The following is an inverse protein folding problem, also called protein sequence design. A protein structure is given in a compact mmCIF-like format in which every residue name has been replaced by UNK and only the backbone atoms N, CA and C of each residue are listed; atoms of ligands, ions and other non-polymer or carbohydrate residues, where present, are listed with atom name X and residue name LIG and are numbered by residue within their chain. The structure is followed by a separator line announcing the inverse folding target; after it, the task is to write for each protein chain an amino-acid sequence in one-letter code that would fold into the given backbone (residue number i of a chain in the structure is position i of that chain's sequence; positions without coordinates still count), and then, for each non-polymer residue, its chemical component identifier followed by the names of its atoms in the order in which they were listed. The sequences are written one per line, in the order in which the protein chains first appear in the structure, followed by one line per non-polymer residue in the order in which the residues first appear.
data_IF_616079614576
#
_entry.id   IF_616079614576
#
_cell.length_a   1.000
_cell.length_b   1.000
_cell.length_c   1.000
_cell.angle_alpha   90.00
_cell.angle_beta   90.00
_cell.angle_gamma   90.00
#
_symmetry.space_group_name_H-M   'P 1'
#
loop_
_entity.id
_entity.type
_entity.pdbx_description
1 polymer ?
2 non-polymer ?
3 water ?
#
# COMPACT_ATOMS: atom_id res chain seq x y z
N UNK A 12 -13.21 -0.64 6.13
CA UNK A 12 -11.91 -1.24 5.69
C UNK A 12 -10.67 -0.57 6.34
N UNK A 13 -10.79 0.68 6.78
CA UNK A 13 -9.67 1.41 7.41
C UNK A 13 -9.35 0.82 8.78
N UNK A 14 -8.09 0.52 9.10
CA UNK A 14 -7.78 0.35 10.54
C UNK A 14 -7.97 1.72 11.21
N UNK A 15 -8.14 1.73 12.53
CA UNK A 15 -8.39 2.95 13.29
C UNK A 15 -7.17 3.88 13.38
N UNK A 16 -6.01 3.26 13.62
CA UNK A 16 -4.75 3.99 13.77
C UNK A 16 -3.83 3.69 12.57
N UNK A 17 -3.06 4.70 12.09
CA UNK A 17 -1.99 4.31 11.16
C UNK A 17 -0.95 3.43 11.87
N UNK A 18 -0.25 2.58 11.14
CA UNK A 18 0.84 1.85 11.72
C UNK A 18 1.90 2.86 12.21
N UNK A 19 2.75 2.42 13.15
CA UNK A 19 3.75 3.33 13.77
C UNK A 19 4.90 3.70 12.84
N UNK A 20 5.02 2.97 11.72
CA UNK A 20 6.05 3.22 10.71
C UNK A 20 5.53 4.06 9.54
N UNK A 21 4.29 4.55 9.63
CA UNK A 21 3.69 5.40 8.59
C UNK A 21 4.07 6.84 8.90
N UNK A 22 4.41 7.61 7.85
CA UNK A 22 4.83 8.98 8.00
C UNK A 22 3.99 9.88 7.08
N UNK A 23 3.93 11.17 7.44
CA UNK A 23 3.56 12.27 6.55
C UNK A 23 4.81 12.71 5.77
N UNK A 24 4.63 12.99 4.49
CA UNK A 24 5.72 13.50 3.65
C UNK A 24 5.22 14.73 2.90
N UNK A 25 5.89 15.87 3.10
CA UNK A 25 5.48 17.14 2.48
C UNK A 25 6.70 17.82 1.77
N UNK A 26 6.62 17.93 0.45
CA UNK A 26 7.57 18.73 -0.32
C UNK A 26 6.83 19.80 -1.12
N UNK A 27 6.69 19.54 -2.41
CA UNK A 27 5.94 20.42 -3.30
C UNK A 27 4.42 20.20 -3.14
N UNK A 28 4.05 18.98 -2.71
CA UNK A 28 2.65 18.62 -2.41
C UNK A 28 2.55 17.64 -1.22
N UNK A 29 1.35 17.18 -0.87
CA UNK A 29 1.21 16.36 0.34
C UNK A 29 1.32 14.89 -0.06
N UNK A 30 2.01 14.13 0.78
CA UNK A 30 2.16 12.71 0.55
C UNK A 30 2.16 12.02 1.88
N UNK A 31 2.35 10.71 1.84
CA UNK A 31 2.68 9.95 3.02
C UNK A 31 3.77 8.96 2.60
N UNK A 32 4.20 8.13 3.53
CA UNK A 32 5.25 7.20 3.28
C UNK A 32 5.31 6.18 4.38
N UNK A 33 6.37 5.39 4.37
CA UNK A 33 6.58 4.44 5.43
C UNK A 33 8.05 4.16 5.65
N UNK A 34 8.36 3.67 6.84
CA UNK A 34 9.75 3.39 7.25
C UNK A 34 9.93 1.89 7.49
N UNK A 35 10.98 1.34 6.89
CA UNK A 35 11.30 -0.08 6.96
C UNK A 35 12.81 -0.22 7.13
N UNK A 36 13.22 -1.38 7.65
CA UNK A 36 14.61 -1.77 7.63
C UNK A 36 14.87 -2.75 6.48
N UNK A 37 15.66 -2.27 5.51
CA UNK A 37 15.87 -2.91 4.24
C UNK A 37 17.36 -3.10 4.09
N UNK A 38 17.79 -4.35 3.91
CA UNK A 38 19.22 -4.64 3.84
C UNK A 38 19.98 -3.95 4.96
N UNK A 39 19.39 -4.01 6.16
CA UNK A 39 19.99 -3.54 7.42
C UNK A 39 20.06 -2.04 7.61
N UNK A 40 19.44 -1.31 6.69
CA UNK A 40 19.42 0.15 6.73
C UNK A 40 17.98 0.64 6.93
N UNK A 41 17.77 1.64 7.79
CA UNK A 41 16.43 2.20 7.97
C UNK A 41 16.19 3.17 6.83
N UNK A 42 15.10 2.91 6.11
CA UNK A 42 14.75 3.61 4.87
C UNK A 42 13.34 4.17 4.96
N UNK A 43 13.13 5.32 4.34
CA UNK A 43 11.82 5.91 4.21
C UNK A 43 11.45 5.88 2.72
N UNK A 44 10.27 5.34 2.40
CA UNK A 44 9.80 5.28 1.00
C UNK A 44 8.58 6.16 0.83
N UNK A 45 8.51 6.80 -0.32
CA UNK A 45 7.39 7.65 -0.65
C UNK A 45 7.35 7.79 -2.18
N UNK A 46 6.52 8.71 -2.64
CA UNK A 46 6.35 9.04 -4.06
C UNK A 46 7.18 10.25 -4.42
N UNK A 47 8.00 10.12 -5.47
CA UNK A 47 8.95 11.14 -5.84
C UNK A 47 8.33 12.51 -6.19
N UNK A 48 7.15 12.51 -6.83
CA UNK A 48 6.46 13.76 -7.24
C UNK A 48 6.04 14.69 -6.09
N UNK A 49 5.89 14.17 -4.86
CA UNK A 49 5.51 15.01 -3.73
C UNK A 49 6.69 15.85 -3.17
N UNK A 50 7.92 15.47 -3.52
CA UNK A 50 9.13 16.09 -2.99
C UNK A 50 9.36 17.56 -3.50
N UNK A 51 10.10 18.34 -2.73
CA UNK A 51 10.59 19.64 -3.19
C UNK A 51 11.93 19.31 -3.85
N UNK A 52 11.93 19.15 -5.17
CA UNK A 52 13.09 18.55 -5.87
C UNK A 52 13.20 17.07 -5.48
N UNK A 53 14.21 16.72 -4.68
CA UNK A 53 14.27 15.38 -4.08
C UNK A 53 14.25 15.42 -2.54
N UNK A 54 13.74 16.52 -1.98
CA UNK A 54 13.65 16.67 -0.53
C UNK A 54 12.23 16.80 0.04
N UNK A 55 12.04 16.36 1.28
CA UNK A 55 10.76 16.55 1.96
C UNK A 55 10.90 16.57 3.46
N UNK A 56 9.93 17.20 4.12
CA UNK A 56 9.82 17.14 5.55
C UNK A 56 9.07 15.85 5.88
N UNK A 57 9.73 14.95 6.59
CA UNK A 57 9.14 13.63 6.92
C UNK A 57 8.87 13.65 8.43
N UNK A 58 7.62 13.39 8.82
CA UNK A 58 7.21 13.36 10.24
C UNK A 58 6.36 12.11 10.60
N UNK A 59 6.62 11.58 11.80
CA UNK A 59 5.86 10.43 12.34
C UNK A 59 5.96 10.52 13.86
N UNK A 60 5.53 9.48 14.57
CA UNK A 60 5.64 9.47 16.02
C UNK A 60 7.11 9.50 16.41
N UNK A 61 7.54 10.58 17.05
CA UNK A 61 8.89 10.72 17.56
C UNK A 61 9.90 11.14 16.49
N UNK A 62 9.41 11.69 15.38
CA UNK A 62 10.29 12.05 14.25
C UNK A 62 9.79 13.21 13.40
N UNK A 63 10.71 14.08 13.01
CA UNK A 63 10.35 15.27 12.22
C UNK A 63 11.62 15.86 11.62
N UNK A 64 11.85 15.60 10.34
CA UNK A 64 13.14 15.90 9.74
C UNK A 64 13.04 15.99 8.23
N UNK A 65 13.92 16.83 7.67
CA UNK A 65 14.08 16.93 6.24
C UNK A 65 14.93 15.75 5.80
N UNK A 66 14.50 15.07 4.74
CA UNK A 66 15.27 13.95 4.16
C UNK A 66 15.48 14.18 2.67
N UNK A 67 16.59 13.68 2.13
CA UNK A 67 16.81 13.70 0.69
C UNK A 67 16.64 12.28 0.18
N UNK A 68 16.07 12.14 -1.01
CA UNK A 68 15.63 10.86 -1.49
C UNK A 68 16.33 10.50 -2.78
N UNK A 69 16.69 9.22 -2.88
CA UNK A 69 17.06 8.63 -4.17
C UNK A 69 15.76 8.35 -4.89
N UNK A 70 15.73 8.69 -6.17
CA UNK A 70 14.51 8.62 -6.96
C UNK A 70 14.65 7.69 -8.16
N UNK A 71 13.64 6.86 -8.39
CA UNK A 71 13.60 6.01 -9.56
C UNK A 71 12.20 6.10 -10.14
N UNK A 72 12.05 6.80 -11.26
CA UNK A 72 10.72 7.10 -11.79
C UNK A 72 9.95 7.82 -10.70
N UNK A 73 8.72 7.39 -10.39
CA UNK A 73 8.02 8.00 -9.27
C UNK A 73 8.23 7.28 -7.92
N UNK A 74 9.23 6.41 -7.82
CA UNK A 74 9.59 5.79 -6.54
C UNK A 74 10.72 6.55 -5.83
N UNK A 75 10.54 6.86 -4.55
CA UNK A 75 11.58 7.59 -3.83
C UNK A 75 11.93 6.89 -2.51
N UNK A 76 13.23 6.79 -2.25
CA UNK A 76 13.74 6.06 -1.08
C UNK A 76 14.87 6.88 -0.41
N UNK A 77 14.74 7.07 0.90
CA UNK A 77 15.73 7.82 1.66
C UNK A 77 16.29 7.00 2.82
N UNK A 78 17.58 7.19 3.07
CA UNK A 78 18.20 6.78 4.31
C UNK A 78 17.62 7.62 5.44
N UNK A 79 17.23 7.00 6.54
CA UNK A 79 16.83 7.80 7.69
C UNK A 79 17.39 7.21 8.96
N UNK A 80 18.73 7.28 9.10
CA UNK A 80 19.37 6.75 10.31
C UNK A 80 18.89 7.33 11.68
N UNK A 81 18.39 8.60 11.72
CA UNK A 81 17.85 9.18 12.99
C UNK A 81 16.49 8.63 13.43
N UNK A 82 15.89 7.80 12.59
CA UNK A 82 14.62 7.18 12.93
C UNK A 82 14.84 6.19 14.08
N UNK A 83 14.20 6.50 15.20
CA UNK A 83 14.28 5.77 16.44
C UNK A 83 13.03 4.96 16.65
N UNK A 84 12.06 5.10 15.75
CA UNK A 84 10.82 4.38 15.89
C UNK A 84 10.77 2.98 15.29
N UNK A 85 9.55 2.54 15.03
CA UNK A 85 9.29 1.20 14.48
C UNK A 85 9.66 1.19 13.01
N UNK A 86 10.50 0.23 12.63
CA UNK A 86 11.02 0.07 11.26
C UNK A 86 11.08 -1.43 10.94
N UNK A 87 9.91 -2.04 10.67
CA UNK A 87 9.89 -3.50 10.43
C UNK A 87 10.83 -3.87 9.27
N UNK A 88 11.53 -5.00 9.42
CA UNK A 88 12.32 -5.55 8.36
C UNK A 88 11.45 -5.81 7.13
N UNK A 89 11.95 -5.41 5.97
CA UNK A 89 11.28 -5.67 4.72
C UNK A 89 12.31 -5.86 3.60
N UNK A 90 12.00 -6.73 2.67
CA UNK A 90 12.76 -6.73 1.43
C UNK A 90 11.78 -6.43 0.34
N UNK A 91 12.28 -5.99 -0.81
CA UNK A 91 11.42 -5.79 -1.97
C UNK A 91 10.80 -7.13 -2.35
N UNK A 92 9.54 -7.11 -2.75
CA UNK A 92 8.90 -8.37 -3.03
C UNK A 92 9.42 -8.97 -4.33
N UNK A 93 9.51 -10.31 -4.33
CA UNK A 93 10.05 -11.05 -5.47
C UNK A 93 9.25 -10.71 -6.71
N UNK A 94 9.96 -10.67 -7.84
CA UNK A 94 9.29 -10.49 -9.12
C UNK A 94 8.23 -11.56 -9.31
N UNK A 95 7.12 -11.12 -9.87
CA UNK A 95 6.03 -12.02 -10.18
C UNK A 95 5.07 -12.26 -9.03
N UNK A 96 5.38 -11.75 -7.84
CA UNK A 96 4.64 -12.10 -6.63
C UNK A 96 3.17 -11.62 -6.71
N UNK A 97 2.22 -12.50 -6.40
CA UNK A 97 0.83 -12.06 -6.29
C UNK A 97 0.23 -12.52 -4.95
N UNK A 98 -0.82 -11.87 -4.49
CA UNK A 98 -1.42 -12.29 -3.22
C UNK A 98 -2.06 -11.12 -2.53
N UNK A 99 -2.42 -11.31 -1.26
CA UNK A 99 -3.04 -10.23 -0.51
C UNK A 99 -1.97 -9.16 -0.17
N UNK A 100 -2.39 -7.90 -0.11
CA UNK A 100 -1.48 -6.78 0.17
C UNK A 100 -2.20 -5.73 1.00
N UNK A 101 -1.45 -4.75 1.51
CA UNK A 101 -1.94 -3.76 2.47
C UNK A 101 -1.31 -2.44 2.17
N UNK A 102 -2.16 -1.40 2.14
CA UNK A 102 -1.76 -0.04 1.87
C UNK A 102 -1.62 0.64 3.23
N UNK A 103 -0.45 1.19 3.52
CA UNK A 103 -0.24 1.92 4.79
C UNK A 103 -0.55 3.38 4.54
N UNK A 104 -1.76 3.80 4.89
CA UNK A 104 -2.18 5.15 4.62
C UNK A 104 -2.22 5.95 5.94
N UNK A 105 -2.29 7.28 5.84
CA UNK A 105 -2.34 8.12 7.03
C UNK A 105 -3.58 7.84 7.91
N UNK A 106 -4.66 7.31 7.34
CA UNK A 106 -5.82 6.97 8.18
C UNK A 106 -5.85 5.53 8.75
N UNK A 107 -4.91 4.69 8.32
CA UNK A 107 -4.84 3.31 8.78
C UNK A 107 -4.42 2.37 7.68
N UNK A 108 -4.32 1.09 8.00
CA UNK A 108 -3.86 0.13 7.01
C UNK A 108 -5.10 -0.38 6.26
N UNK A 109 -5.03 -0.42 4.92
CA UNK A 109 -6.19 -0.87 4.14
C UNK A 109 -5.86 -2.10 3.34
N UNK A 110 -6.75 -3.10 3.34
CA UNK A 110 -6.47 -4.31 2.57
C UNK A 110 -6.66 -4.15 1.06
N UNK A 111 -5.91 -4.95 0.32
CA UNK A 111 -6.15 -5.08 -1.11
C UNK A 111 -5.51 -6.36 -1.57
N UNK A 112 -5.29 -6.45 -2.88
CA UNK A 112 -4.59 -7.59 -3.47
C UNK A 112 -3.68 -7.09 -4.61
N UNK A 113 -2.67 -7.88 -4.92
CA UNK A 113 -1.83 -7.66 -6.11
C UNK A 113 -2.03 -8.87 -7.00
N UNK A 114 -2.53 -8.64 -8.22
CA UNK A 114 -2.65 -9.70 -9.22
C UNK A 114 -1.61 -9.57 -10.33
N UNK A 115 -1.71 -10.43 -11.35
CA UNK A 115 -0.77 -10.35 -12.50
C UNK A 115 -1.08 -9.07 -13.29
N UNK A 116 -0.21 -8.08 -13.17
CA UNK A 116 -0.34 -6.87 -13.95
C UNK A 116 -1.34 -5.86 -13.42
N UNK A 117 -1.69 -5.94 -12.14
CA UNK A 117 -2.66 -4.97 -11.59
C UNK A 117 -2.66 -5.02 -10.05
N UNK A 118 -3.21 -3.97 -9.43
CA UNK A 118 -3.49 -3.93 -7.99
C UNK A 118 -4.96 -3.59 -7.75
N UNK A 119 -5.44 -3.90 -6.56
CA UNK A 119 -6.81 -3.59 -6.23
C UNK A 119 -6.87 -3.31 -4.74
N UNK A 120 -7.46 -2.18 -4.37
CA UNK A 120 -7.63 -1.89 -2.94
C UNK A 120 -9.12 -1.83 -2.58
N UNK A 121 -9.48 -2.34 -1.41
CA UNK A 121 -10.86 -2.34 -0.95
C UNK A 121 -11.39 -0.92 -0.65
N UNK A 122 -10.50 0.07 -0.56
CA UNK A 122 -10.86 1.48 -0.28
C UNK A 122 -10.01 2.43 -1.13
N UNK A 123 -10.18 3.73 -0.93
CA UNK A 123 -9.15 4.73 -1.30
C UNK A 123 -7.73 4.26 -0.95
N UNK A 124 -6.74 4.63 -1.76
CA UNK A 124 -5.38 4.11 -1.54
C UNK A 124 -4.49 5.00 -0.71
N UNK A 125 -5.07 6.01 -0.08
CA UNK A 125 -4.29 6.94 0.73
C UNK A 125 -3.66 8.04 -0.09
N UNK A 126 -2.80 8.81 0.57
CA UNK A 126 -2.02 9.83 -0.10
C UNK A 126 -1.09 9.11 -1.08
N UNK A 127 -0.61 9.87 -2.06
CA UNK A 127 0.53 9.45 -2.85
C UNK A 127 1.67 9.12 -1.89
N UNK A 128 2.37 8.01 -2.15
CA UNK A 128 3.50 7.61 -1.32
C UNK A 128 3.17 6.54 -0.28
N UNK A 129 1.87 6.27 -0.07
CA UNK A 129 1.45 5.16 0.82
C UNK A 129 2.12 3.82 0.38
N UNK A 130 2.92 3.20 1.27
CA UNK A 130 3.54 1.92 1.00
C UNK A 130 2.53 0.81 0.74
N UNK A 131 2.87 -0.10 -0.16
CA UNK A 131 2.03 -1.28 -0.39
C UNK A 131 2.88 -2.52 0.00
N UNK A 132 2.44 -3.26 1.02
CA UNK A 132 3.23 -4.39 1.52
C UNK A 132 2.47 -5.72 1.36
N UNK A 133 3.19 -6.80 1.07
CA UNK A 133 2.56 -8.09 0.83
C UNK A 133 2.15 -8.73 2.17
N UNK A 134 1.33 -9.77 2.09
CA UNK A 134 1.05 -10.63 3.25
C UNK A 134 2.31 -11.16 3.97
N UNK A 135 3.41 -11.30 3.23
CA UNK A 135 4.69 -11.73 3.82
C UNK A 135 5.54 -10.57 4.36
N UNK A 136 5.00 -9.34 4.33
CA UNK A 136 5.74 -8.18 4.82
C UNK A 136 6.73 -7.54 3.84
N UNK A 137 6.66 -7.92 2.58
CA UNK A 137 7.61 -7.39 1.57
C UNK A 137 7.05 -6.14 0.86
N UNK A 138 7.93 -5.26 0.41
CA UNK A 138 7.48 -3.98 -0.11
C UNK A 138 7.22 -4.11 -1.61
N UNK A 139 5.96 -3.91 -2.02
CA UNK A 139 5.60 -3.96 -3.43
C UNK A 139 5.96 -2.63 -4.10
N UNK A 140 5.74 -1.55 -3.39
CA UNK A 140 5.96 -0.26 -4.00
C UNK A 140 5.22 0.78 -3.20
N UNK A 141 4.93 1.90 -3.84
CA UNK A 141 4.18 2.98 -3.19
C UNK A 141 3.01 3.40 -4.06
N UNK A 142 1.94 3.84 -3.43
CA UNK A 142 0.79 4.31 -4.17
C UNK A 142 1.04 5.70 -4.76
N UNK A 143 0.61 5.91 -6.01
CA UNK A 143 0.56 7.26 -6.59
C UNK A 143 -0.79 7.58 -7.22
N UNK A 144 -1.31 8.76 -6.87
CA UNK A 144 -2.67 9.15 -7.25
C UNK A 144 -2.72 9.60 -8.69
N UNK A 150 -8.32 3.54 -9.62
CA UNK A 150 -7.93 4.39 -8.50
C UNK A 150 -6.42 4.50 -8.26
N UNK A 151 -5.65 4.77 -9.33
CA UNK A 151 -4.21 5.08 -9.24
C UNK A 151 -3.23 4.07 -9.82
N UNK A 152 -1.99 4.11 -9.33
CA UNK A 152 -0.95 3.12 -9.70
C UNK A 152 -0.13 2.77 -8.47
N UNK A 153 0.46 1.60 -8.48
CA UNK A 153 1.46 1.27 -7.50
C UNK A 153 2.78 1.32 -8.26
N UNK A 154 3.71 2.12 -7.77
CA UNK A 154 5.01 2.31 -8.44
C UNK A 154 6.04 1.47 -7.69
N UNK A 155 6.73 0.61 -8.44
CA UNK A 155 7.66 -0.33 -7.86
C UNK A 155 9.03 0.31 -7.71
N UNK A 156 9.91 -0.26 -6.83
CA UNK A 156 11.22 0.36 -6.60
C UNK A 156 12.02 0.70 -7.86
N UNK A 157 11.81 -0.06 -8.92
CA UNK A 157 12.48 0.21 -10.19
C UNK A 157 11.93 1.44 -10.94
N UNK A 158 10.79 1.99 -10.48
CA UNK A 158 10.11 3.05 -11.21
C UNK A 158 9.05 2.51 -12.18
N UNK A 159 9.09 1.21 -12.47
CA UNK A 159 8.02 0.58 -13.22
C UNK A 159 6.72 0.55 -12.38
N UNK A 160 5.58 0.36 -13.01
CA UNK A 160 4.33 0.45 -12.25
C UNK A 160 3.27 -0.58 -12.61
N UNK A 161 2.29 -0.77 -11.71
CA UNK A 161 1.05 -1.44 -12.10
C UNK A 161 -0.16 -0.66 -11.70
N UNK A 162 -1.14 -0.70 -12.58
CA UNK A 162 -2.32 0.11 -12.43
C UNK A 162 -3.27 -0.54 -11.45
N UNK A 163 -3.92 0.29 -10.63
CA UNK A 163 -5.08 -0.09 -9.80
C UNK A 163 -6.25 -0.23 -10.77
N UNK A 164 -6.90 -1.39 -10.74
CA UNK A 164 -7.94 -1.72 -11.69
C UNK A 164 -9.09 -2.35 -10.92
N UNK A 165 -10.30 -2.35 -11.52
CA UNK A 165 -11.40 -3.17 -10.98
C UNK A 165 -11.01 -4.65 -11.03
N UNK A 166 -11.76 -5.46 -10.30
CA UNK A 166 -11.53 -6.88 -10.25
C UNK A 166 -12.86 -7.64 -10.26
N UNK A 167 -12.91 -8.78 -10.96
CA UNK A 167 -14.06 -9.69 -10.91
C UNK A 167 -14.21 -10.18 -9.47
N UNK A 168 -15.44 -10.29 -8.97
CA UNK A 168 -15.64 -10.88 -7.63
C UNK A 168 -15.06 -12.31 -7.54
N UNK A 169 -15.25 -13.08 -8.62
CA UNK A 169 -14.72 -14.44 -8.71
C UNK A 169 -13.20 -14.48 -8.57
N UNK A 170 -12.52 -13.48 -9.13
CA UNK A 170 -11.04 -13.47 -9.07
C UNK A 170 -10.55 -12.99 -7.71
N UNK A 171 -11.24 -12.01 -7.15
CA UNK A 171 -10.97 -11.55 -5.79
C UNK A 171 -11.12 -12.69 -4.77
N UNK A 172 -12.12 -13.53 -5.00
CA UNK A 172 -12.38 -14.70 -4.16
C UNK A 172 -11.17 -15.62 -4.06
N UNK A 173 -10.38 -15.70 -5.13
CA UNK A 173 -9.16 -16.55 -5.16
C UNK A 173 -8.13 -16.19 -4.07
N UNK A 174 -8.20 -14.98 -3.54
CA UNK A 174 -7.25 -14.50 -2.54
C UNK A 174 -7.74 -14.73 -1.11
N UNK A 175 -8.94 -15.29 -0.99
CA UNK A 175 -9.58 -15.52 0.29
C UNK A 175 -9.95 -16.96 0.46
N UNK A 176 -9.77 -17.38 1.68
CA UNK A 176 -10.23 -18.63 2.12
C UNK A 176 -11.44 -18.37 3.08
N UNK A 177 -11.96 -19.46 3.57
CA UNK A 177 -13.22 -19.45 4.20
C UNK A 177 -14.09 -20.25 3.27
N UNK A 178 -14.98 -21.07 3.83
CA UNK A 178 -15.92 -21.82 3.01
C UNK A 178 -16.83 -20.90 2.21
N UNK A 179 -17.24 -21.38 1.04
CA UNK A 179 -18.16 -20.63 0.20
C UNK A 179 -19.50 -20.31 0.86
N UNK A 180 -19.91 -19.05 0.78
CA UNK A 180 -21.23 -18.64 1.27
C UNK A 180 -21.95 -17.81 0.18
N UNK A 181 -23.32 -17.76 0.23
CA UNK A 181 -24.05 -16.77 -0.58
C UNK A 181 -23.70 -15.37 -0.18
N UNK A 182 -23.45 -14.53 -1.18
CA UNK A 182 -23.14 -13.14 -0.94
C UNK A 182 -24.36 -12.45 -0.31
N UNK A 183 -25.54 -12.95 -0.65
CA UNK A 183 -26.77 -12.36 -0.14
C UNK A 183 -26.85 -10.90 -0.56
N UNK A 184 -27.21 -10.06 0.41
CA UNK A 184 -27.49 -8.65 0.23
C UNK A 184 -26.30 -7.72 0.33
N UNK A 185 -25.13 -8.23 0.71
CA UNK A 185 -24.01 -7.31 0.96
C UNK A 185 -23.77 -6.51 -0.33
N UNK A 186 -23.63 -5.19 -0.17
CA UNK A 186 -23.43 -4.32 -1.32
C UNK A 186 -21.96 -4.33 -1.73
N UNK A 187 -21.73 -4.28 -3.03
CA UNK A 187 -20.41 -4.30 -3.65
C UNK A 187 -20.28 -3.02 -4.48
N UNK A 188 -19.21 -2.27 -4.24
CA UNK A 188 -18.95 -1.03 -4.99
C UNK A 188 -18.68 -1.27 -6.46
N UNK A 189 -18.51 -0.18 -7.20
CA UNK A 189 -18.26 -0.25 -8.64
C UNK A 189 -16.89 -0.80 -9.02
N UNK A 190 -15.95 -0.80 -8.06
CA UNK A 190 -14.60 -1.32 -8.30
C UNK A 190 -14.57 -2.88 -8.31
N UNK A 191 -15.70 -3.51 -7.97
CA UNK A 191 -15.79 -4.96 -8.10
C UNK A 191 -16.78 -5.33 -9.18
N UNK A 192 -16.35 -6.19 -10.10
CA UNK A 192 -17.25 -6.65 -11.16
C UNK A 192 -17.98 -7.88 -10.62
N UNK A 193 -19.29 -7.76 -10.46
CA UNK A 193 -20.07 -8.86 -9.87
C UNK A 193 -20.41 -9.92 -10.91
N UNK A 194 -19.59 -10.97 -10.95
CA UNK A 194 -19.72 -12.08 -11.90
C UNK A 194 -20.08 -13.40 -11.18
N UNK A 195 -20.36 -13.32 -9.87
CA UNK A 195 -20.78 -14.47 -9.05
C UNK A 195 -21.55 -13.91 -7.84
N UNK A 196 -22.39 -14.73 -7.21
CA UNK A 196 -23.03 -14.39 -5.94
C UNK A 196 -22.71 -15.40 -4.83
N UNK A 197 -21.60 -16.14 -4.99
CA UNK A 197 -21.04 -17.01 -3.93
C UNK A 197 -19.58 -16.61 -3.71
N UNK A 198 -19.17 -16.46 -2.45
CA UNK A 198 -17.84 -15.97 -2.09
C UNK A 198 -17.34 -16.70 -0.85
N UNK A 199 -16.00 -16.75 -0.69
CA UNK A 199 -15.40 -17.27 0.55
C UNK A 199 -15.92 -16.46 1.74
N UNK A 200 -16.15 -17.11 2.88
CA UNK A 200 -16.77 -16.45 4.02
C UNK A 200 -16.02 -15.21 4.52
N UNK A 201 -14.71 -15.31 4.53
CA UNK A 201 -13.83 -14.21 4.96
C UNK A 201 -13.96 -13.00 4.05
N UNK A 202 -14.12 -13.28 2.76
CA UNK A 202 -14.33 -12.19 1.82
C UNK A 202 -15.69 -11.57 2.07
N UNK A 203 -16.71 -12.42 2.24
CA UNK A 203 -18.06 -11.94 2.54
C UNK A 203 -18.07 -11.02 3.77
N UNK A 204 -17.38 -11.45 4.82
CA UNK A 204 -17.30 -10.69 6.07
C UNK A 204 -16.62 -9.32 5.89
N UNK A 205 -15.50 -9.34 5.18
CA UNK A 205 -14.77 -8.11 4.86
C UNK A 205 -15.64 -7.11 4.10
N UNK A 206 -16.32 -7.61 3.06
CA UNK A 206 -17.20 -6.80 2.22
C UNK A 206 -18.40 -6.26 3.01
N UNK A 207 -18.95 -7.08 3.91
CA UNK A 207 -20.04 -6.65 4.80
C UNK A 207 -19.60 -5.71 5.93
N UNK A 208 -18.36 -5.83 6.41
CA UNK A 208 -17.81 -4.89 7.40
C UNK A 208 -17.68 -3.48 6.81
X LIG B 1 -0.75 14.62 -4.85
X LIG B 1 0.38 15.13 -3.95
X LIG B 1 -0.38 13.31 -5.50
X LIG B 1 -2.00 14.41 -4.01
X LIG B 1 -1.03 15.63 -5.94
#
# INVERSE_FOLDING_TARGET
GPLGSPEFPGAFRTQKPSLNTVNVVGSSMGSGGVFTIDGKIKCVTAAHVLTGNSARVSGVGFNQMLDFDVKGDFAIADCPNWQGVAPKAQFCEDGWTGRAYWLTSSGVEPGVIGNGFAFCFTACGDSGSPVITEAGELVGVHTGSNKQGGGIVTRPSGQFCNVKPIKLSELSEFFAGPKVPLGDVKIGSHIIKDTCEVPSDLCALLAAKPELE
PO4 P O1 O2 O3 O4
#
